data_IF_500723738442
#
_entry.id   IF_500723738442
#
_cell.length_a   1.000
_cell.length_b   1.000
_cell.length_c   1.000
_cell.angle_alpha   90.00
_cell.angle_beta   90.00
_cell.angle_gamma   90.00
#
_symmetry.space_group_name_H-M   'P 1'
#
loop_
_entity.id
_entity.type
_entity.pdbx_description
1 polymer ?
#
# COMPACT_ATOMS: atom_id res chain seq x y z
N UNK A 1 3.86 -17.36 7.26
CA UNK A 1 2.97 -17.50 6.21
C UNK A 1 2.06 -16.02 6.66
N UNK A 2 2.21 -14.68 5.93
CA UNK A 2 1.29 -13.45 6.78
C UNK A 2 0.36 -13.95 6.10
N UNK A 3 -0.44 -13.65 6.06
CA UNK A 3 -2.08 -13.18 5.23
C UNK A 3 -2.16 -11.68 5.61
N UNK A 4 -1.55 -11.28 4.06
CA UNK A 4 -2.09 -9.68 3.67
C UNK A 4 -3.48 -10.03 3.13
N UNK A 5 -4.41 -9.16 4.02
CA UNK A 5 -5.86 -9.17 3.18
C UNK A 5 -5.73 -8.14 1.99
N UNK A 6 -5.67 -8.46 1.30
CA UNK A 6 -5.27 -7.72 -0.29
C UNK A 6 -6.89 -7.55 -0.48
N UNK A 7 -7.58 -6.55 0.13
CA UNK A 7 -8.43 -6.13 -1.18
C UNK A 7 -8.01 -5.20 -2.32
N UNK A 8 -8.61 -5.63 -3.74
CA UNK A 8 -8.42 -5.12 -4.95
C UNK A 8 -9.00 -3.81 -4.79
N UNK A 9 -8.41 -2.78 -4.38
CA UNK A 9 -8.23 -1.19 -4.79
C UNK A 9 -7.30 -0.52 -5.46
N UNK A 10 -7.14 -0.61 -6.44
CA UNK A 10 -6.25 0.02 -7.30
C UNK A 10 -6.06 1.43 -6.88
N UNK A 11 -5.55 2.12 -6.10
CA UNK A 11 -5.11 3.25 -5.67
C UNK A 11 -4.95 4.19 -6.93
N UNK A 12 -6.21 4.48 -7.68
CA UNK A 12 -6.13 5.51 -8.74
C UNK A 12 -6.28 6.98 -8.27
N UNK A 13 -5.24 7.75 -7.59
CA UNK A 13 -5.17 8.90 -7.63
C UNK A 13 -5.83 8.97 -6.16
N UNK A 14 -6.30 8.35 -5.39
CA UNK A 14 -6.94 8.18 -4.00
C UNK A 14 -6.70 7.10 -2.83
N UNK A 15 -5.97 6.91 -2.12
CA UNK A 15 -5.60 5.86 -1.66
C UNK A 15 -6.30 6.01 -0.29
N UNK A 16 -6.31 4.78 0.34
CA UNK A 16 -6.73 4.66 1.87
C UNK A 16 -6.43 5.18 2.56
N UNK A 17 -6.78 6.18 3.57
CA UNK A 17 -5.40 7.19 4.39
C UNK A 17 -4.56 6.02 5.22
N UNK A 18 -5.06 4.43 5.67
CA UNK A 18 -4.70 3.46 6.24
C UNK A 18 -3.79 2.62 6.00
N UNK A 19 -3.20 3.16 4.12
CA UNK A 19 -2.85 1.93 3.41
C UNK A 19 -1.10 2.99 3.42
N UNK A 20 -1.00 3.81 4.02
CA UNK A 20 -0.17 4.75 4.34
C UNK A 20 0.59 4.64 5.15
N UNK A 21 1.75 4.30 5.57
CA UNK A 21 2.28 3.79 6.40
C UNK A 21 3.35 5.27 6.72
N UNK A 22 3.95 5.85 8.16
CA UNK A 22 4.91 6.58 8.19
C UNK A 22 6.04 6.12 9.12
N UNK A 23 7.27 6.63 8.47
CA UNK A 23 8.26 6.30 9.69
C UNK A 23 9.27 7.21 9.54
N UNK A 24 9.46 7.97 10.87
CA UNK A 24 10.60 8.85 10.70
C UNK A 24 9.91 10.40 9.47
N UNK A 25 8.67 10.47 9.49
CA UNK A 25 8.47 11.46 8.74
C UNK A 25 8.20 11.46 7.29
N UNK A 26 8.83 10.04 6.85
CA UNK A 26 8.50 9.64 5.61
C UNK A 26 7.69 8.72 5.13
N UNK A 27 6.60 8.63 4.41
CA UNK A 27 5.56 8.02 4.10
C UNK A 27 5.40 7.14 2.85
N UNK A 28 5.37 6.05 3.30
CA UNK A 28 5.37 4.71 1.94
C UNK A 28 4.28 4.16 1.98
N UNK A 29 4.05 2.85 0.88
CA UNK A 29 2.92 1.86 0.87
C UNK A 29 3.85 1.35 0.40
N UNK A 30 3.31 -0.45 0.78
CA UNK A 30 3.56 -1.48 0.39
C UNK A 30 2.78 -2.22 -1.10
N UNK A 31 3.75 -2.55 -1.97
CA UNK A 31 3.52 -2.72 -3.07
C UNK A 31 3.23 -4.15 -3.45
N UNK A 32 2.65 -5.07 -3.98
CA UNK A 32 2.85 -6.18 -4.10
C UNK A 32 3.44 -6.50 -5.89
N UNK A 33 4.33 -7.09 -6.23
CA UNK A 33 4.97 -7.67 -7.55
C UNK A 33 5.28 -8.94 -7.76
N UNK A 34 5.15 -9.52 -8.36
CA UNK A 34 4.95 -10.98 -8.28
C UNK A 34 5.34 -11.90 -6.88
N UNK A 35 4.06 -11.44 -6.10
CA UNK A 35 3.47 -11.81 -4.90
C UNK A 35 4.35 -11.50 -3.59
N UNK A 36 5.27 -10.76 -4.21
CA UNK A 36 6.47 -10.16 -2.82
C UNK A 36 6.21 -8.68 -2.58
N UNK A 37 6.35 -8.81 -1.29
CA UNK A 37 5.76 -7.15 -0.74
C UNK A 37 7.49 -6.46 -1.23
N UNK A 38 7.23 -4.87 -1.44
CA UNK A 38 7.83 -4.16 -2.10
C UNK A 38 7.63 -2.38 -1.61
N UNK A 39 8.37 -2.64 -0.73
CA UNK A 39 8.48 -0.80 0.24
C UNK A 39 8.16 0.19 -1.03
N UNK A 40 7.56 0.84 -0.89
CA UNK A 40 7.92 2.15 -1.98
C UNK A 40 7.37 3.54 -1.16
N UNK A 41 8.86 4.24 -1.22
CA UNK A 41 8.28 5.73 -0.66
C UNK A 41 7.14 6.69 -1.72
N UNK A 42 6.45 6.96 -1.52
CA UNK A 42 5.45 7.77 -1.81
C UNK A 42 5.35 9.30 -1.03
N UNK A 43 4.64 10.16 -2.47
CA UNK A 43 4.36 11.39 -1.84
C UNK A 43 3.02 11.34 -1.80
N UNK A 44 2.20 12.39 -0.90
CA UNK A 44 1.24 12.24 -0.75
C UNK A 44 0.51 13.48 -0.72
N UNK A 45 -0.83 14.21 -1.44
CA UNK A 45 -1.21 15.69 -0.96
C UNK A 45 -2.72 15.55 0.15
N UNK A 46 -3.36 16.09 -0.75
CA UNK A 46 -4.52 15.99 0.10
C UNK A 46 -5.25 14.63 1.00
N UNK A 47 -4.96 14.78 2.30
CA UNK A 47 -6.12 13.64 3.12
C UNK A 47 -7.32 14.27 3.57
N UNK A 48 -8.66 13.44 3.36
CA UNK A 48 -9.84 13.89 4.07
C UNK A 48 -10.21 12.84 5.25
N UNK A 49 -8.90 12.23 5.57
CA UNK A 49 -9.23 10.99 6.70
C UNK A 49 -9.48 9.63 6.70
N UNK A 50 -10.18 9.59 5.27
CA UNK A 50 -10.93 8.54 4.88
C UNK A 50 -10.04 7.97 3.90
N UNK A 51 -9.44 8.59 2.98
CA UNK A 51 -8.84 8.63 1.74
C UNK A 51 -7.36 9.70 1.63
N UNK A 52 -6.09 9.48 1.43
CA UNK A 52 -5.18 10.62 1.02
C UNK A 52 -5.17 9.89 0.01
N UNK A 53 -5.13 11.55 -1.35
CA UNK A 53 -4.08 11.53 -2.39
C UNK A 53 -2.80 11.10 -2.45
N UNK A 54 -2.77 10.31 -3.58
CA UNK A 54 -1.35 10.00 -3.84
C UNK A 54 -0.56 10.74 -5.03
N UNK A 55 0.59 12.19 -4.42
CA UNK A 55 0.66 12.59 -5.96
C UNK A 55 2.07 12.07 -6.83
N UNK A 56 2.92 10.71 -6.20
CA UNK A 56 3.91 10.28 -6.49
C UNK A 56 4.22 9.09 -5.89
N UNK A 57 5.00 7.98 -6.56
CA UNK A 57 5.49 6.36 -6.20
C UNK A 57 4.75 5.27 -6.11
N UNK A 58 3.74 5.64 -6.96
CA UNK A 58 2.90 4.21 -7.15
C UNK A 58 1.96 5.04 -8.82
N UNK A 59 1.85 3.79 -9.59
CA UNK A 59 1.29 4.24 -10.75
C UNK A 59 -0.16 3.13 -10.98
N UNK A 60 -0.92 4.04 -12.00
CA UNK A 60 -2.22 3.36 -12.47
C UNK A 60 -1.99 1.86 -12.84
N UNK A 61 -2.08 0.98 -11.68
CA UNK A 61 -2.77 -0.62 -11.84
C UNK A 61 -1.64 -1.23 -11.11
N UNK A 62 -0.59 -0.48 -10.48
CA UNK A 62 0.43 -0.51 -9.11
C UNK A 62 -1.02 -1.98 -7.85
N UNK A 63 -0.50 -2.89 -7.63
CA UNK A 63 -1.24 -3.40 -6.40
C UNK A 63 -0.53 -2.94 -5.34
N UNK A 64 -1.11 -1.67 -4.41
CA UNK A 64 -1.04 -1.79 -3.13
C UNK A 64 -2.04 -2.16 -2.21
N UNK A 65 -0.96 -2.29 -1.10
CA UNK A 65 -1.90 -3.46 -0.18
C UNK A 65 -2.29 -2.13 0.92
N UNK A 66 -3.64 -2.50 1.23
CA UNK A 66 -4.57 -1.63 1.91
C UNK A 66 -4.94 -1.45 3.39
N UNK A 67 -4.57 -3.05 3.80
CA UNK A 67 -4.66 -3.90 5.21
C UNK A 67 -3.58 -4.61 5.55
N UNK A 68 -3.25 -4.85 6.94
CA UNK A 68 -2.24 -5.97 7.20
C UNK A 68 -0.70 -5.48 7.07
N UNK A 69 -1.00 -4.18 6.53
CA UNK A 69 0.66 -3.53 6.60
C UNK A 69 1.90 -3.65 7.58
N UNK A 70 0.96 -3.38 8.63
CA UNK A 70 2.18 -4.17 9.93
C UNK A 70 2.84 -5.31 10.67
N UNK A 71 1.88 -6.56 9.77
CA UNK A 71 2.28 -7.63 10.05
C UNK A 71 3.61 -7.88 8.80
N UNK A 72 3.76 -7.26 7.85
CA UNK A 72 4.32 -6.96 6.26
C UNK A 72 5.42 -6.40 6.88
N UNK A 73 6.98 -7.16 6.31
CA UNK A 73 8.65 -6.61 6.15
C UNK A 73 8.27 -6.52 4.22
N UNK A 74 9.55 -5.17 3.93
CA UNK A 74 10.26 -5.48 2.73
C UNK A 74 10.64 -6.94 2.55
N UNK A 75 10.14 -7.23 1.01
CA UNK A 75 10.55 -8.81 0.37
C UNK A 75 9.55 -10.26 1.17
N UNK A 76 8.84 -9.58 1.94
CA UNK A 76 8.02 -10.43 2.34
C UNK A 76 7.23 -10.99 1.14
N UNK A 77 6.52 -12.69 1.57
CA UNK A 77 5.81 -13.43 0.37
C UNK A 77 4.54 -13.27 0.94
N UNK A 78 3.67 -12.72 0.01
CA UNK A 78 2.44 -12.46 0.48
C UNK A 78 1.07 -13.19 -0.32
N UNK A 79 0.49 -13.92 -0.34
CA UNK A 79 -0.56 -14.69 -1.02
C UNK A 79 -1.74 -13.93 -1.09
N UNK A 80 -2.05 -13.42 -2.37
CA UNK A 80 -3.16 -12.84 -2.71
C UNK A 80 -4.77 -13.55 -2.40
N UNK A 81 -5.68 -12.88 -1.43
CA UNK A 81 -6.76 -14.05 -1.38
C UNK A 81 -7.97 -13.20 -2.01
N UNK A 82 -8.49 -13.07 -2.92
CA UNK A 82 -9.46 -12.93 -3.69
C UNK A 82 -10.69 -12.90 -2.71
N UNK A 83 -11.47 -12.78 -1.60
CA UNK A 83 -12.89 -13.22 -0.92
C UNK A 83 -13.71 -11.39 -0.53
#
# INVERSE_FOLDING_TARGET
>A
MFFAKKREKICQEKCKATAIVVNNGVQYVYEVVEDKVKKISVSVGISDGKYTEITSGVELGDKVIIEGQSFLNDGDQVNISNS
#
